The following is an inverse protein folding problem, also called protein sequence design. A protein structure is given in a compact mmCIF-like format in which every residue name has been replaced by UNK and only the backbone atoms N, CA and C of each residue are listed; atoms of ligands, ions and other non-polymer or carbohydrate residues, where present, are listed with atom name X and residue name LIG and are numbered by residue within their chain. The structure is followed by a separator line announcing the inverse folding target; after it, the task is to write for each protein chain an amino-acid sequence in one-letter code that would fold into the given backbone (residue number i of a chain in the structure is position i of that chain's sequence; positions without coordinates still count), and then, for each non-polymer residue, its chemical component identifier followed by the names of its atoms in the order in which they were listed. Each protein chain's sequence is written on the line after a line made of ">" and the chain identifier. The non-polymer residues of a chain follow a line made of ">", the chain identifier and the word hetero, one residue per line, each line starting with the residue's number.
data_IF_073180337554
#
_entry.id   IF_073180337554
#
_cell.length_a   1.000
_cell.length_b   1.000
_cell.length_c   1.000
_cell.angle_alpha   90.00
_cell.angle_beta   90.00
_cell.angle_gamma   90.00
#
_symmetry.space_group_name_H-M   'P 1'
#
loop_
_entity.id
_entity.type
_entity.pdbx_description
1 polymer ?
#
# COMPACT_ATOMS: atom_id res chain seq x y z
N UNK A 1 -9.27 -14.47 6.65
CA UNK A 1 -8.23 -15.04 6.47
C UNK A 1 -7.77 -13.65 5.59
N UNK A 2 -6.82 -13.04 6.33
CA UNK A 2 -5.69 -12.33 5.77
C UNK A 2 -4.80 -12.94 4.73
N UNK A 3 -3.87 -12.49 3.59
CA UNK A 3 -2.91 -12.71 3.16
C UNK A 3 -2.02 -12.07 2.86
N UNK A 4 -0.73 -11.95 2.99
CA UNK A 4 0.40 -10.93 2.73
C UNK A 4 0.70 -11.06 1.41
N UNK A 5 0.41 -10.23 0.35
CA UNK A 5 0.91 -9.60 -0.29
C UNK A 5 2.42 -9.39 -0.33
N UNK A 6 3.25 -9.84 -1.43
CA UNK A 6 5.05 -9.32 -1.62
C UNK A 6 4.66 -9.08 -2.64
N UNK A 7 5.86 -7.44 -2.96
CA UNK A 7 6.33 -6.76 -4.16
C UNK A 7 7.54 -6.49 -3.89
N UNK A 8 8.17 -6.32 -4.93
CA UNK A 8 9.74 -6.12 -4.62
C UNK A 8 10.34 -4.98 -5.67
N UNK A 9 11.06 -4.20 -5.00
CA UNK A 9 11.44 -2.87 -5.77
C UNK A 9 12.88 -3.20 -5.76
N UNK A 10 13.92 -2.25 -6.59
CA UNK A 10 14.97 -2.32 -6.61
C UNK A 10 15.26 -0.99 -6.14
N UNK A 11 16.02 -0.57 -5.68
CA UNK A 11 16.55 0.88 -5.24
C UNK A 11 17.43 1.21 -5.96
N UNK A 12 16.99 2.45 -6.90
CA UNK A 12 17.82 2.79 -7.65
C UNK A 12 18.41 4.58 -7.02
N UNK A 13 19.22 5.50 -8.07
CA UNK A 13 20.27 6.46 -7.63
C UNK A 13 19.10 7.29 -7.12
N UNK A 14 17.92 7.61 -8.29
CA UNK A 14 16.86 8.98 -8.07
C UNK A 14 16.01 8.38 -6.58
N UNK A 15 16.13 7.13 -5.71
CA UNK A 15 15.57 7.11 -4.72
C UNK A 15 16.72 7.34 -3.42
N UNK A 16 17.73 7.68 -4.07
CA UNK A 16 18.65 8.00 -2.74
C UNK A 16 18.76 9.63 -2.67
N UNK A 17 19.51 9.85 -1.36
CA UNK A 17 19.63 11.58 -1.06
C UNK A 17 21.26 11.46 -1.11
N UNK A 18 21.81 12.66 -0.74
CA UNK A 18 22.90 13.08 -0.67
C UNK A 18 24.13 12.23 0.38
N UNK A 19 23.46 11.57 1.34
CA UNK A 19 24.26 10.89 1.71
C UNK A 19 24.18 9.04 1.66
N UNK A 20 23.74 8.58 0.41
CA UNK A 20 23.55 7.47 -0.37
C UNK A 20 22.24 6.30 0.28
N UNK A 21 21.80 6.45 1.13
CA UNK A 21 20.86 6.19 1.57
C UNK A 21 19.04 6.59 0.78
N UNK A 22 18.30 5.68 1.12
CA UNK A 22 16.55 5.81 0.27
C UNK A 22 16.35 7.60 1.19
N UNK A 23 15.70 7.74 0.48
CA UNK A 23 15.14 9.38 0.88
C UNK A 23 13.79 8.89 2.21
N UNK A 24 13.23 9.29 2.90
CA UNK A 24 12.21 8.54 3.79
C UNK A 24 11.28 8.68 2.81
N UNK A 25 10.81 10.42 1.75
CA UNK A 25 9.62 10.11 1.14
C UNK A 25 9.22 9.15 -0.14
N UNK A 26 10.51 8.47 -0.64
CA UNK A 26 10.97 6.88 -1.10
C UNK A 26 10.23 5.91 -0.94
N UNK A 27 10.18 5.60 0.62
CA UNK A 27 9.52 4.55 0.74
C UNK A 27 8.11 4.59 1.07
N UNK A 28 7.57 6.19 0.79
CA UNK A 28 6.33 6.09 0.69
C UNK A 28 5.60 5.85 -0.36
N UNK A 29 6.22 5.91 -1.73
CA UNK A 29 6.21 5.58 -3.07
C UNK A 29 6.33 4.05 -3.28
N UNK A 30 7.28 3.50 -2.44
CA UNK A 30 7.53 2.30 -2.51
C UNK A 30 6.39 1.20 -1.80
N UNK A 31 5.64 1.82 -0.53
CA UNK A 31 4.67 1.01 -0.19
C UNK A 31 3.28 1.03 -0.81
N UNK A 32 3.20 2.56 -1.55
CA UNK A 32 1.82 2.79 -2.78
C UNK A 32 1.48 1.68 -3.97
N UNK A 33 2.87 1.23 -4.20
CA UNK A 33 3.03 0.63 -5.68
C UNK A 33 2.76 -1.13 -4.23
N UNK A 34 3.19 -1.25 -3.57
CA UNK A 34 2.79 -2.24 -2.82
C UNK A 34 1.33 -2.49 -2.48
N UNK A 35 0.92 -1.25 -2.03
CA UNK A 35 -0.77 -1.52 -2.48
C UNK A 35 -1.53 -1.71 -3.40
N UNK A 36 -0.59 -0.63 -4.46
CA UNK A 36 -1.54 -0.73 -5.73
C UNK A 36 -1.48 -2.59 -6.36
N UNK A 37 -0.27 -3.08 -5.89
CA UNK A 37 0.15 -4.64 -6.22
C UNK A 37 -0.51 -5.61 -5.89
N UNK A 38 -1.20 -5.14 -4.39
CA UNK A 38 -1.85 -5.94 -3.49
C UNK A 38 -3.71 -6.19 -4.01
N UNK A 39 -3.28 -4.45 -4.49
CA UNK A 39 -5.12 -4.58 -5.40
C UNK A 39 -5.28 -5.25 -6.46
N UNK A 40 -4.38 -5.21 -6.94
CA UNK A 40 -4.32 -6.12 -8.92
C UNK A 40 -4.31 -7.47 -8.51
N UNK A 41 -3.35 -8.12 -7.99
CA UNK A 41 -3.37 -9.23 -7.22
C UNK A 41 -4.80 -9.90 -6.98
N UNK A 42 -5.33 -9.57 -6.32
CA UNK A 42 -6.89 -9.54 -6.03
C UNK A 42 -7.70 -9.13 -6.77
N UNK A 43 -7.47 -9.17 -8.33
CA UNK A 43 -8.63 -8.46 -9.23
C UNK A 43 -9.01 -6.90 -9.47
N UNK A 44 -8.27 -5.99 -8.48
CA UNK A 44 -9.15 -5.00 -8.12
C UNK A 44 -7.55 -4.10 -8.68
N UNK A 45 -7.98 -3.55 -10.49
CA UNK A 45 -6.59 -2.18 -10.51
C UNK A 45 -7.29 -0.59 -10.07
N UNK A 46 -6.13 0.44 -9.52
CA UNK A 46 -6.80 1.57 -8.90
C UNK A 46 -7.17 2.16 -10.71
N UNK A 47 -7.46 1.65 -11.51
CA UNK A 47 -7.67 2.30 -12.75
C UNK A 47 -9.03 1.82 -13.11
N UNK A 48 -9.11 0.92 -13.03
CA UNK A 48 -10.83 -0.04 -13.02
C UNK A 48 -11.64 0.97 -12.07
N UNK A 49 -11.39 0.87 -10.52
CA UNK A 49 -11.76 1.24 -9.58
C UNK A 49 -11.93 2.95 -9.78
N UNK A 50 -11.28 3.78 -10.46
CA UNK A 50 -11.40 4.70 -11.07
C UNK A 50 -12.38 5.01 -12.37
N UNK A 51 -12.42 4.65 -13.00
CA UNK A 51 -13.61 4.68 -14.14
C UNK A 51 -14.84 3.63 -13.46
N UNK A 52 -14.88 3.29 -12.27
CA UNK A 52 -15.98 3.02 -11.77
C UNK A 52 -16.80 1.52 -12.22
N UNK A 53 -16.43 1.05 -10.72
CA UNK A 53 -17.69 -0.02 -10.24
C UNK A 53 -18.50 -0.41 -9.76
N UNK A 54 -19.61 -1.01 -11.04
CA UNK A 54 -20.54 -1.45 -10.96
C UNK A 54 -21.77 0.19 -10.94
N UNK A 55 -20.89 1.07 -12.07
CA UNK A 55 -21.59 2.31 -12.29
C UNK A 55 -21.04 3.78 -11.48
N UNK A 56 -20.58 3.01 -10.04
CA UNK A 56 -19.92 4.37 -9.51
C UNK A 56 -18.66 4.42 -9.58
N UNK A 57 -18.52 5.61 -9.16
CA UNK A 57 -16.92 6.34 -9.75
C UNK A 57 -16.26 6.21 -7.68
N UNK A 58 -15.46 6.18 -7.13
CA UNK A 58 -15.03 6.08 -6.22
C UNK A 58 -13.50 5.18 -6.28
N UNK A 59 -12.80 5.60 -5.40
CA UNK A 59 -11.34 5.20 -5.17
C UNK A 59 -10.81 5.09 -3.60
N UNK A 60 -9.94 4.39 -3.40
CA UNK A 60 -9.16 4.60 -2.36
C UNK A 60 -7.84 5.96 -1.72
N UNK A 61 -8.35 6.24 -0.78
CA UNK A 61 -6.76 7.68 -0.04
C UNK A 61 -6.71 7.02 1.10
N UNK A 62 -5.15 7.59 1.25
CA UNK A 62 -4.76 6.93 2.52
C UNK A 62 -4.91 8.30 3.72
N UNK A 63 -6.01 8.09 4.64
CA UNK A 63 -6.69 8.68 5.88
C UNK A 63 -5.32 8.76 6.66
N UNK A 64 -4.82 8.22 6.97
CA UNK A 64 -3.44 7.93 8.14
C UNK A 64 -2.23 7.06 7.82
N UNK A 65 -1.56 7.49 7.91
CA UNK A 65 -0.29 6.69 8.42
C UNK A 65 0.85 6.64 9.46
N UNK A 66 0.88 5.91 10.43
CA UNK A 66 1.99 5.30 11.35
C UNK A 66 3.15 4.66 11.10
N UNK A 67 4.30 5.18 10.90
CA UNK A 67 5.80 4.33 10.37
C UNK A 67 6.85 4.86 11.24
N UNK A 68 7.47 3.64 11.06
CA UNK A 68 8.78 3.59 11.68
C UNK A 68 9.89 3.39 10.98
N UNK A 69 10.91 3.90 11.24
CA UNK A 69 12.19 3.51 10.23
C UNK A 69 13.19 3.42 10.84
N UNK A 70 13.39 1.86 10.85
CA UNK A 70 14.18 0.78 11.93
C UNK A 70 15.37 1.11 11.43
N UNK A 71 15.80 0.90 9.73
CA UNK A 71 17.18 0.74 9.64
C UNK A 71 17.09 1.68 7.68
N UNK A 72 18.36 2.06 7.44
CA UNK A 72 17.93 2.44 6.05
C UNK A 72 18.62 1.14 5.01
N UNK A 73 17.66 1.58 4.00
CA UNK A 73 18.09 1.01 2.43
C UNK A 73 18.91 1.59 2.05
N UNK A 74 19.76 1.31 0.73
CA UNK A 74 20.52 1.78 0.20
C UNK A 74 20.51 1.76 -1.62
N UNK A 75 21.21 2.19 -2.37
CA UNK A 75 21.21 1.86 -3.43
C UNK A 75 21.69 0.33 -4.00
N UNK A 76 21.39 0.29 -4.98
CA UNK A 76 21.00 -0.77 -5.31
C UNK A 76 20.59 -2.58 -4.92
N UNK A 77 19.85 -2.05 -3.60
CA UNK A 77 19.11 -2.90 -2.67
C UNK A 77 18.07 -3.42 -3.33
N UNK A 78 17.82 -4.66 -3.13
CA UNK A 78 16.30 -5.27 -3.77
C UNK A 78 15.44 -5.50 -2.13
N UNK A 79 14.63 -4.98 -2.06
CA UNK A 79 13.33 -4.84 -1.10
C UNK A 79 12.35 -5.40 -1.71
N UNK A 80 11.40 -6.07 -0.12
CA UNK A 80 10.18 -6.81 -0.23
C UNK A 80 9.14 -5.48 0.28
N UNK A 81 8.50 -5.52 -0.66
CA UNK A 81 7.29 -4.32 0.00
C UNK A 81 6.00 -6.12 0.20
N UNK A 82 6.29 -5.44 1.77
CA UNK A 82 4.82 -6.68 1.74
C UNK A 82 3.49 -5.86 2.87
N UNK A 83 2.60 -6.36 2.62
CA UNK A 83 1.17 -6.43 3.02
C UNK A 83 0.00 -6.77 3.24
N UNK A 84 -0.13 -6.60 4.31
CA UNK A 84 -1.11 -7.41 4.97
C UNK A 84 -2.42 -6.68 4.97
N UNK A 85 -3.55 -6.97 5.06
CA UNK A 85 -5.07 -6.58 5.36
C UNK A 85 -5.15 -6.86 6.80
N UNK A 86 -5.24 -6.10 7.74
CA UNK A 86 -5.71 -5.93 8.87
C UNK A 86 -7.36 -5.87 9.66
N UNK A 87 -7.88 -4.78 8.98
CA UNK A 87 -9.02 -4.89 9.42
C UNK A 87 -10.09 -4.19 8.41
N UNK A 88 -10.95 -4.52 7.97
CA UNK A 88 -11.84 -4.15 7.02
C UNK A 88 -13.28 -3.38 7.54
N UNK A 89 -13.63 -2.30 7.85
CA UNK A 89 -14.61 -1.27 7.70
C UNK A 89 -15.39 -0.99 7.59
N UNK A 90 -16.50 -0.78 7.29
CA UNK A 90 -17.57 0.09 6.25
C UNK A 90 -17.14 0.90 4.98
N UNK A 91 -16.15 1.87 5.55
CA UNK A 91 -15.10 2.94 4.35
C UNK A 91 -14.35 2.76 4.81
N UNK A 92 -13.92 1.99 5.28
CA UNK A 92 -12.11 2.28 5.24
C UNK A 92 -11.24 0.98 5.46
N UNK A 93 -10.32 0.18 5.46
CA UNK A 93 -9.34 -0.24 5.06
C UNK A 93 -8.14 -0.38 5.78
N UNK A 94 -7.54 -0.62 6.70
CA UNK A 94 -6.87 -0.84 7.45
C UNK A 94 -5.32 -2.04 6.95
N UNK A 95 -4.02 -1.77 7.11
CA UNK A 95 -3.47 -2.66 6.43
C UNK A 95 -2.48 -2.28 7.19
N UNK A 96 -1.28 -3.36 7.53
CA UNK A 96 0.27 -3.18 7.80
C UNK A 96 0.81 -3.49 6.37
N UNK A 97 2.22 -3.08 6.51
CA UNK A 97 3.31 -2.45 5.64
C UNK A 97 4.64 -2.92 6.09
N UNK A 98 5.56 -3.79 5.85
CA UNK A 98 6.79 -3.73 5.96
C UNK A 98 7.53 -3.71 4.51
N UNK A 99 8.41 -3.35 4.94
CA UNK A 99 9.92 -2.73 3.91
C UNK A 99 10.84 -3.85 4.44
N UNK A 100 11.15 -4.78 3.73
CA UNK A 100 12.23 -5.67 4.40
C UNK A 100 13.56 -5.73 3.33
N UNK A 101 14.51 -5.91 3.39
CA UNK A 101 15.93 -6.36 2.62
C UNK A 101 16.11 -7.85 3.39
N UNK A 102 15.47 -8.88 2.59
CA UNK A 102 16.17 -10.26 2.98
C UNK A 102 15.10 -9.81 3.85
N UNK A 103 15.50 -10.86 5.30
CA UNK A 103 14.52 -11.06 6.02
C UNK A 103 14.66 -9.95 7.26
N UNK A 104 15.75 -8.98 6.89
CA UNK A 104 16.04 -8.22 7.92
C UNK A 104 14.48 -6.79 7.48
N UNK A 105 13.96 -6.41 8.36
CA UNK A 105 13.05 -5.19 8.57
C UNK A 105 13.69 -4.19 8.89
N UNK A 106 13.32 -3.01 7.59
CA UNK A 106 13.87 -1.96 7.70
C UNK A 106 12.58 -0.73 8.30
N UNK A 107 11.50 -0.77 7.62
CA UNK A 107 10.30 -0.21 7.66
C UNK A 107 9.04 -1.39 8.53
N UNK A 108 8.80 -0.36 9.46
CA UNK A 108 6.78 -0.71 9.37
C UNK A 108 6.18 -0.05 9.38
N UNK A 109 5.09 -0.15 9.04
CA UNK A 109 4.07 1.22 8.97
C UNK A 109 2.72 0.41 9.32
N UNK A 110 1.60 1.21 9.68
CA UNK A 110 0.20 0.96 10.02
C UNK A 110 -0.76 2.31 8.71
N UNK A 111 -1.32 1.93 8.04
CA UNK A 111 -1.60 2.40 6.88
C UNK A 111 -3.42 2.28 7.08
N UNK A 112 -4.28 3.40 7.45
CA UNK A 112 -5.69 3.20 7.11
C UNK A 112 -5.81 4.19 6.01
N UNK A 113 -6.70 3.63 5.21
CA UNK A 113 -7.35 4.08 3.61
C UNK A 113 -9.01 4.24 3.65
N UNK A 114 -8.85 5.24 3.37
CA UNK A 114 -10.69 5.92 3.11
C UNK A 114 -10.86 5.20 1.81
N UNK A 115 -12.38 4.94 1.81
CA UNK A 115 -12.79 4.69 0.07
C UNK A 115 -13.65 5.68 0.48
N UNK A 116 -13.56 6.52 -1.05
CA UNK A 116 -14.28 7.56 -1.32
C UNK A 116 -15.26 8.15 -2.79
N UNK A 117 -16.47 8.62 -2.61
CA UNK A 117 -16.89 8.90 -4.26
C UNK A 117 -17.25 10.58 -4.06
N UNK A 118 -17.27 11.18 -4.92
CA UNK A 118 -17.20 12.36 -4.55
C UNK A 118 -16.87 13.54 -3.81
N UNK A 119 -15.37 12.68 -3.25
CA UNK A 119 -14.82 13.84 -2.50
C UNK A 119 -15.23 13.33 -1.33
N UNK A 120 -16.07 12.44 -0.67
CA UNK A 120 -16.52 12.03 0.57
C UNK A 120 -16.46 10.65 1.03
N UNK A 121 -15.84 10.46 2.13
CA UNK A 121 -15.95 8.84 2.32
C UNK A 121 -17.64 8.20 1.65
N UNK A 122 -17.12 7.35 1.42
CA UNK A 122 -18.26 6.47 0.75
C UNK A 122 -18.02 4.66 1.48
N UNK A 123 -18.80 3.99 1.17
CA UNK A 123 -19.22 2.87 1.73
C UNK A 123 -18.26 1.90 0.76
N UNK A 124 -17.25 0.53 1.14
CA UNK A 124 -16.57 -0.12 0.41
C UNK A 124 -17.96 -1.02 -0.55
N UNK A 125 -17.65 -0.95 -2.15
CA UNK A 125 -18.42 -1.51 -2.51
C UNK A 125 -18.35 -3.15 -2.22
N UNK A 126 -19.46 -4.13 -2.09
CA UNK A 126 -19.66 -5.65 -1.96
C UNK A 126 -18.63 -6.25 -2.31
N UNK A 127 -18.53 -5.74 -4.04
CA UNK A 127 -17.90 -7.05 -5.10
C UNK A 127 -15.96 -6.68 -4.04
N UNK A 128 -15.96 -5.44 -4.09
CA UNK A 128 -14.46 -4.63 -3.61
C UNK A 128 -13.95 -5.41 -2.06
N UNK A 129 -15.09 -5.24 -1.32
CA UNK A 129 -14.78 -6.26 0.31
C UNK A 129 -14.71 -7.37 -0.19
N UNK A 130 -15.47 -8.09 -0.67
CA UNK A 130 -15.04 -9.70 -1.12
C UNK A 130 -13.86 -9.71 -2.06
N UNK A 131 -13.32 -9.02 -2.28
CA UNK A 131 -11.93 -9.47 -3.23
C UNK A 131 -10.82 -9.25 -1.96
N UNK A 132 -11.81 -8.16 -0.86
CA UNK A 132 -10.50 -8.20 0.03
C UNK A 132 -10.80 -8.84 1.09
N UNK A 133 -11.60 -9.96 1.18
CA UNK A 133 -11.93 -10.84 2.47
C UNK A 133 -12.33 -10.72 3.37
N UNK A 134 -13.36 -9.43 2.82
CA UNK A 134 -14.61 -9.42 3.89
C UNK A 134 -15.89 -10.08 3.42
#
# INVERSE_FOLDING_TARGET
>A
MSLSHVFQVRVYYEDTDFSGVVYHASYLRFMERGRTEMLRARGLSQGEIMAGHAGEVFGFAVRSMAIEFLKPARMDDLLTIESTPRALGGATLELDQRVLRGEEVLITAQVRIACVANGRPARIPKGVREALGG
#
